data_IF_833917292159
#
_entry.id   IF_833917292159
#
_cell.length_a   1.000
_cell.length_b   1.000
_cell.length_c   1.000
_cell.angle_alpha   90.00
_cell.angle_beta   90.00
_cell.angle_gamma   90.00
#
_symmetry.space_group_name_H-M   'P 1'
#
loop_
_entity.id
_entity.type
_entity.pdbx_description
1 polymer ?
#
# COMPACT_ATOMS: atom_id res chain seq x y z
N UNK A 1 3.16 -0.57 19.36
CA UNK A 1 4.16 0.20 18.04
C UNK A 1 5.22 -0.44 17.63
N UNK A 2 5.34 -0.25 16.51
CA UNK A 2 6.32 -1.25 16.06
C UNK A 2 7.82 -0.66 16.27
N UNK A 3 8.74 -1.49 15.96
CA UNK A 3 10.35 -0.79 15.96
C UNK A 3 10.72 0.26 14.95
N UNK A 4 10.08 0.14 14.37
CA UNK A 4 10.09 1.24 13.14
C UNK A 4 9.68 2.43 13.79
N UNK A 5 8.35 2.51 13.83
CA UNK A 5 7.78 3.84 14.76
C UNK A 5 8.39 4.49 15.82
N UNK A 6 8.83 3.49 16.44
CA UNK A 6 10.16 4.04 17.71
C UNK A 6 11.23 4.84 17.31
N UNK A 7 11.74 4.53 16.34
CA UNK A 7 13.26 4.65 15.70
C UNK A 7 12.63 6.00 14.95
N UNK A 8 11.53 6.18 14.08
CA UNK A 8 11.27 7.46 13.61
C UNK A 8 11.01 8.46 14.43
N UNK A 9 10.45 8.22 15.88
CA UNK A 9 10.39 9.09 16.80
C UNK A 9 11.54 9.87 17.60
N UNK A 10 12.59 8.44 17.70
CA UNK A 10 13.62 9.28 18.34
C UNK A 10 14.41 9.58 17.39
N UNK A 11 14.71 9.55 15.92
CA UNK A 11 15.21 10.28 14.95
C UNK A 11 14.57 11.94 14.90
N UNK A 12 13.21 11.71 14.97
CA UNK A 12 12.41 13.53 14.99
C UNK A 12 13.01 14.17 16.09
N UNK A 13 13.26 13.64 17.40
CA UNK A 13 13.50 14.01 18.28
C UNK A 13 14.91 14.68 18.81
N UNK A 14 15.78 13.89 18.26
CA UNK A 14 17.41 14.19 18.11
C UNK A 14 18.12 13.64 17.20
N UNK A 15 17.77 14.44 15.85
CA UNK A 15 18.24 14.19 14.49
C UNK A 15 20.04 14.06 14.32
N UNK A 16 20.35 14.86 15.02
CA UNK A 16 21.73 15.20 15.57
C UNK A 16 22.70 13.85 16.30
N UNK A 17 21.82 13.19 17.30
CA UNK A 17 22.49 12.07 18.16
C UNK A 17 22.30 10.48 16.99
N UNK A 18 21.04 10.77 16.25
CA UNK A 18 20.63 9.28 15.44
C UNK A 18 21.03 9.55 14.14
N UNK A 19 21.31 10.46 13.79
CA UNK A 19 21.73 10.75 12.10
C UNK A 19 23.49 11.64 12.23
N UNK A 20 23.50 12.62 13.14
CA UNK A 20 24.46 13.18 12.91
C UNK A 20 24.26 14.41 12.85
N UNK A 21 23.42 14.71 11.66
CA UNK A 21 22.64 16.57 11.53
C UNK A 21 20.99 16.14 11.06
N UNK A 22 20.04 16.79 10.90
CA UNK A 22 19.22 17.01 10.22
C UNK A 22 19.29 17.25 8.79
N UNK A 23 19.09 15.86 8.20
CA UNK A 23 19.48 15.89 6.94
C UNK A 23 18.49 14.22 5.84
N UNK A 24 17.66 14.58 5.16
CA UNK A 24 16.25 14.03 4.31
C UNK A 24 17.60 12.87 3.84
N UNK A 25 18.59 13.20 3.05
CA UNK A 25 19.43 12.08 2.73
C UNK A 25 20.03 11.32 3.88
N UNK A 26 20.46 11.57 4.78
CA UNK A 26 20.71 10.34 6.24
C UNK A 26 19.43 9.41 6.55
N UNK A 27 18.22 10.40 6.64
CA UNK A 27 17.34 9.71 6.80
C UNK A 27 16.83 8.89 5.68
N UNK A 28 16.76 9.16 4.65
CA UNK A 28 16.23 7.43 3.90
C UNK A 28 17.62 6.89 3.85
N UNK A 29 18.87 6.96 3.46
CA UNK A 29 19.73 5.69 4.21
C UNK A 29 19.66 4.78 5.15
N UNK A 30 19.53 5.59 6.36
CA UNK A 30 18.53 4.81 7.74
C UNK A 30 17.45 4.00 7.38
N UNK A 31 16.58 4.84 6.68
CA UNK A 31 15.03 3.83 6.75
C UNK A 31 15.55 2.91 5.70
N UNK A 32 16.21 3.08 4.09
CA UNK A 32 17.07 2.20 3.58
C UNK A 32 16.82 0.78 4.53
N UNK A 33 18.74 1.26 5.04
CA UNK A 33 18.86 -0.23 5.73
C UNK A 33 18.47 -0.55 6.97
N UNK A 34 17.39 -0.29 7.39
CA UNK A 34 16.55 -1.01 8.45
C UNK A 34 15.82 -1.80 7.88
N UNK A 35 15.06 -1.11 6.85
CA UNK A 35 13.80 -1.98 5.91
C UNK A 35 14.67 -2.70 5.23
N UNK A 36 16.41 -3.03 4.75
CA UNK A 36 16.88 -4.11 4.22
C UNK A 36 17.22 -4.97 5.95
N UNK A 37 17.39 -4.65 6.57
CA UNK A 37 17.43 -5.74 8.01
C UNK A 37 16.59 -6.16 8.38
N UNK A 38 15.41 -5.42 8.56
CA UNK A 38 13.73 -6.04 8.56
C UNK A 38 14.25 -7.34 7.52
N UNK A 39 13.92 -6.97 6.10
CA UNK A 39 13.97 -8.38 5.36
C UNK A 39 14.64 -9.61 5.39
N UNK A 40 15.92 -9.15 5.71
CA UNK A 40 17.09 -10.15 6.14
C UNK A 40 17.23 -10.92 6.91
N UNK A 41 16.61 -10.29 8.24
CA UNK A 41 16.89 -10.93 8.95
C UNK A 41 15.25 -11.87 9.79
N UNK A 42 14.44 -11.46 8.95
CA UNK A 42 12.86 -11.98 9.26
C UNK A 42 12.15 -11.65 10.20
N UNK A 43 12.48 -10.14 10.81
CA UNK A 43 12.01 -9.58 11.99
C UNK A 43 10.64 -8.94 12.31
N UNK A 44 10.09 -8.52 10.89
CA UNK A 44 8.55 -8.60 10.85
C UNK A 44 8.09 -10.00 11.22
N UNK A 45 7.14 -9.73 12.55
CA UNK A 45 5.64 -10.73 12.73
C UNK A 45 5.04 -10.00 11.56
N UNK A 46 4.16 -10.99 11.13
CA UNK A 46 3.09 -11.01 10.41
C UNK A 46 2.56 -9.57 10.34
N UNK A 47 2.12 -8.52 10.39
CA UNK A 47 1.25 -7.30 10.65
C UNK A 47 0.38 -7.63 10.53
N UNK A 48 -0.77 -8.02 11.75
CA UNK A 48 -1.97 -8.52 12.28
C UNK A 48 -2.80 -7.38 12.05
N UNK A 49 -2.61 -5.91 11.52
CA UNK A 49 -3.29 -5.05 10.95
C UNK A 49 -2.60 -4.30 10.06
N UNK A 50 -4.11 -3.86 9.42
CA UNK A 50 -3.78 -2.80 8.07
C UNK A 50 -3.40 -1.72 8.61
N UNK A 51 -3.54 -0.88 9.68
CA UNK A 51 -3.35 0.52 9.99
C UNK A 51 -2.05 0.23 10.81
N UNK A 52 -1.71 1.26 11.04
CA UNK A 52 -0.66 2.27 10.24
C UNK A 52 -0.56 1.65 8.68
N UNK A 53 -0.78 1.82 8.03
CA UNK A 53 -0.23 1.20 6.38
C UNK A 53 1.13 0.91 6.15
N UNK A 54 1.20 -0.22 5.55
CA UNK A 54 2.54 -0.38 5.20
C UNK A 54 3.66 0.74 4.85
N UNK A 55 5.26 1.02 5.41
CA UNK A 55 5.84 2.15 4.69
C UNK A 55 6.16 2.20 3.35
N UNK A 56 5.77 0.79 2.69
CA UNK A 56 5.79 1.13 1.14
C UNK A 56 4.71 1.84 0.26
N UNK A 57 3.64 1.96 1.19
CA UNK A 57 2.59 3.64 0.51
C UNK A 57 2.76 4.69 1.34
N UNK A 58 3.79 4.40 1.91
CA UNK A 58 4.44 5.99 2.17
C UNK A 58 5.01 6.96 0.86
N UNK A 59 5.22 6.36 -0.29
CA UNK A 59 5.66 6.53 -1.35
C UNK A 59 3.98 7.54 -2.10
N UNK A 60 3.49 6.15 -1.72
CA UNK A 60 1.81 6.71 -3.05
C UNK A 60 1.45 8.05 -1.89
N UNK A 61 1.23 8.36 -0.37
CA UNK A 61 0.79 8.85 0.17
C UNK A 61 1.54 10.34 -0.55
N UNK A 62 2.72 10.26 -0.33
CA UNK A 62 3.53 11.89 -0.15
C UNK A 62 2.99 11.90 -2.08
N UNK A 63 3.02 11.04 -2.78
CA UNK A 63 2.45 11.70 -4.25
C UNK A 63 1.17 12.11 -3.89
N UNK A 64 0.36 11.96 -3.78
CA UNK A 64 -1.32 12.26 -3.35
C UNK A 64 -1.36 13.53 -2.57
N UNK A 65 -0.81 13.65 -1.77
CA UNK A 65 -0.48 14.82 -1.00
C UNK A 65 0.24 16.23 -1.51
N UNK A 66 1.00 15.86 -2.13
CA UNK A 66 2.02 16.70 -2.67
C UNK A 66 1.68 17.00 -4.17
N UNK A 67 0.39 16.22 -4.58
CA UNK A 67 -0.20 16.39 -5.82
C UNK A 67 1.15 16.11 -7.46
N UNK A 68 2.14 15.42 -6.83
CA UNK A 68 2.64 14.52 -7.99
C UNK A 68 2.32 13.63 -8.92
N UNK A 69 2.46 13.57 -9.82
CA UNK A 69 2.16 12.86 -10.97
C UNK A 69 3.04 11.49 -10.87
N UNK A 70 3.72 10.37 -10.38
CA UNK A 70 4.02 9.37 -10.44
C UNK A 70 4.59 9.23 -8.69
N UNK A 71 4.47 8.22 -8.15
CA UNK A 71 5.08 7.82 -7.06
C UNK A 71 5.95 7.12 -6.62
N UNK A 72 6.79 6.34 -8.46
CA UNK A 72 7.65 5.86 -8.70
C UNK A 72 9.49 6.86 -8.18
N UNK A 73 9.23 7.89 -8.31
CA UNK A 73 10.18 8.69 -7.73
C UNK A 73 10.27 8.68 -6.69
N UNK A 74 9.58 8.40 -6.02
CA UNK A 74 9.74 7.73 -4.22
C UNK A 74 9.63 9.00 -3.33
N UNK A 75 9.37 8.99 -2.73
CA UNK A 75 8.77 10.19 -1.27
C UNK A 75 10.45 11.11 -0.95
N UNK A 76 11.45 10.44 -0.97
CA UNK A 76 12.63 11.20 -0.90
C UNK A 76 12.84 12.17 -2.04
N UNK A 77 12.63 11.97 -3.28
CA UNK A 77 12.73 13.11 -4.52
C UNK A 77 11.23 13.94 -4.65
N UNK A 78 10.29 13.31 -4.42
CA UNK A 78 9.53 14.55 -4.14
C UNK A 78 9.48 15.20 -2.99
N UNK A 79 9.80 15.24 -2.00
CA UNK A 79 10.00 16.13 -0.78
C UNK A 79 11.37 16.95 -1.37
N UNK A 80 12.08 16.59 -1.62
CA UNK A 80 13.56 17.42 -1.88
C UNK A 80 13.84 18.51 -2.87
N UNK A 81 12.71 17.57 -4.15
CA UNK A 81 12.41 18.55 -4.80
C UNK A 81 11.38 19.64 -5.17
N UNK A 82 10.66 19.65 -4.51
CA UNK A 82 9.49 20.71 -3.91
C UNK A 82 10.35 21.31 -3.12
N UNK A 83 10.89 20.84 -2.20
CA UNK A 83 12.10 22.21 -1.11
C UNK A 83 13.12 22.56 -1.47
N UNK A 84 13.42 22.63 -3.20
CA UNK A 84 14.69 22.99 -3.92
C UNK A 84 16.10 22.72 -3.01
N UNK A 85 16.00 21.46 -3.04
CA UNK A 85 16.84 20.49 -2.04
C UNK A 85 17.72 20.88 -1.07
N UNK A 86 16.52 21.85 -0.02
CA UNK A 86 17.04 21.88 1.03
C UNK A 86 17.27 20.51 2.11
N UNK A 87 18.35 20.22 3.05
CA UNK A 87 18.37 19.04 3.34
C UNK A 87 17.62 19.21 5.09
N UNK A 88 17.15 20.65 5.52
CA UNK A 88 16.82 20.46 7.04
C UNK A 88 15.11 20.76 6.66
N UNK A 89 14.69 21.76 5.85
CA UNK A 89 13.23 21.75 5.24
C UNK A 89 12.64 20.39 4.83
N UNK A 90 13.89 19.71 4.15
CA UNK A 90 12.82 18.50 3.60
C UNK A 90 12.85 17.49 4.73
N UNK A 91 13.42 17.07 6.16
CA UNK A 91 13.44 16.20 6.72
C UNK A 91 12.65 16.56 7.77
N UNK A 92 12.28 18.01 8.33
CA UNK A 92 11.12 18.69 9.04
C UNK A 92 9.75 17.73 7.86
N UNK A 93 9.47 18.75 6.90
CA UNK A 93 8.23 18.31 6.06
C UNK A 93 8.38 16.43 5.42
N UNK A 94 9.42 15.92 5.71
CA UNK A 94 9.06 14.11 5.78
C UNK A 94 8.37 14.11 7.07
N UNK A 95 8.61 14.62 8.03
CA UNK A 95 8.14 14.33 9.42
C UNK A 95 6.65 14.75 9.57
N UNK A 96 6.41 15.81 9.15
CA UNK A 96 5.09 16.22 9.06
C UNK A 96 4.41 15.18 8.58
N UNK A 97 4.99 14.81 7.01
CA UNK A 97 4.02 13.97 6.31
C UNK A 97 3.98 12.62 6.68
N UNK A 98 4.69 11.94 7.48
CA UNK A 98 5.07 10.32 8.03
C UNK A 98 4.02 11.11 9.46
N UNK A 99 3.84 11.81 10.51
CA UNK A 99 2.70 12.17 11.01
C UNK A 99 1.48 11.69 10.45
N UNK A 100 1.29 12.68 9.51
CA UNK A 100 -0.16 12.20 8.91
C UNK A 100 -0.19 11.02 8.14
N UNK A 101 0.33 10.35 7.86
CA UNK A 101 0.62 8.96 7.26
C UNK A 101 0.64 7.95 8.25
N UNK A 102 0.99 7.90 9.16
CA UNK A 102 0.22 7.03 10.10
C UNK A 102 -0.80 6.81 11.27
N UNK A 103 -1.20 8.30 10.83
CA UNK A 103 -2.69 8.40 11.69
C UNK A 103 -3.81 8.75 10.17
N UNK A 104 -3.57 8.14 9.28
CA UNK A 104 -4.71 7.40 8.75
C UNK A 104 -5.86 7.01 9.26
N UNK A 105 -6.59 7.43 9.07
CA UNK A 105 -8.27 6.82 9.81
C UNK A 105 -9.33 6.41 8.42
N UNK A 106 -10.20 5.01 8.68
CA UNK A 106 -11.20 4.67 7.98
C UNK A 106 -12.00 6.03 7.42
N UNK A 107 -12.58 6.30 6.87
CA UNK A 107 -13.70 7.03 6.75
C UNK A 107 -14.49 6.34 6.75
N UNK A 108 -14.89 5.71 5.43
CA UNK A 108 -15.54 4.96 4.72
C UNK A 108 -15.29 3.37 4.32
N UNK A 109 -15.89 2.12 4.81
CA UNK A 109 -15.66 0.83 4.10
C UNK A 109 -17.11 0.42 3.28
N UNK A 110 -16.63 -0.28 1.93
CA UNK A 110 -17.32 -1.19 1.25
C UNK A 110 -16.87 -1.64 1.15
N UNK A 111 -17.58 -3.22 1.02
CA UNK A 111 -17.15 -5.00 0.32
C UNK A 111 -17.86 -5.51 -0.66
N UNK A 112 -17.45 -6.47 -1.02
CA UNK A 112 -18.33 -7.07 -1.86
C UNK A 112 -17.73 -9.15 -1.67
N UNK A 113 -18.42 -9.60 -1.33
CA UNK A 113 -18.18 -11.38 -0.95
C UNK A 113 -18.41 -11.55 -2.86
N UNK A 114 -17.12 -12.34 -3.00
CA UNK A 114 -17.16 -12.44 -4.57
C UNK A 114 -17.94 -13.77 -4.43
N UNK A 115 -18.95 -13.89 -5.54
CA UNK A 115 -19.75 -15.36 -6.10
C UNK A 115 -18.31 -16.33 -6.79
N UNK A 116 -18.99 -17.39 -6.96
CA UNK A 116 -18.35 -18.41 -8.03
C UNK A 116 -19.05 -17.71 -9.36
N UNK A 117 -19.78 -17.00 -9.66
CA UNK A 117 -19.50 -16.35 -10.98
C UNK A 117 -18.74 -15.35 -11.22
N UNK A 118 -18.71 -14.65 -9.81
CA UNK A 118 -17.04 -13.32 -9.84
C UNK A 118 -15.84 -13.95 -10.22
N UNK A 119 -15.46 -15.48 -9.41
CA UNK A 119 -14.26 -16.19 -9.85
C UNK A 119 -14.22 -16.78 -11.02
N UNK A 120 -15.38 -17.47 -11.41
CA UNK A 120 -15.45 -17.99 -13.05
C UNK A 120 -14.72 -16.62 -13.76
N UNK A 121 -15.51 -15.32 -13.84
CA UNK A 121 -15.16 -14.60 -14.37
C UNK A 121 -13.67 -13.74 -14.05
N UNK A 122 -13.34 -14.28 -13.50
CA UNK A 122 -12.01 -13.66 -13.06
C UNK A 122 -10.62 -14.60 -14.06
N UNK A 123 -10.94 -15.78 -13.98
CA UNK A 123 -10.17 -16.45 -14.64
C UNK A 123 -10.48 -16.84 -16.14
N UNK A 124 -11.53 -16.77 -16.55
CA UNK A 124 -11.92 -16.81 -17.86
C UNK A 124 -12.56 -15.96 -18.67
N UNK A 125 -12.14 -14.11 -17.98
CA UNK A 125 -12.46 -13.26 -18.95
C UNK A 125 -11.52 -13.35 -20.47
N UNK A 126 -12.12 -13.39 -21.42
CA UNK A 126 -11.70 -13.17 -22.87
C UNK A 126 -11.12 -12.24 -23.51
N UNK A 127 -11.26 -11.38 -22.85
CA UNK A 127 -10.84 -9.90 -23.40
C UNK A 127 -9.68 -9.18 -22.43
N UNK A 128 -9.38 -9.60 -20.80
CA UNK A 128 -8.28 -9.21 -20.38
C UNK A 128 -7.57 -10.05 -19.78
N UNK A 129 -6.67 -10.45 -20.47
CA UNK A 129 -5.90 -11.22 -19.39
C UNK A 129 -5.54 -11.00 -18.32
N UNK A 130 -6.15 -12.23 -17.31
CA UNK A 130 -6.24 -11.97 -15.99
C UNK A 130 -4.93 -12.77 -15.76
N UNK A 131 -4.50 -13.51 -16.15
CA UNK A 131 -3.07 -14.17 -15.69
C UNK A 131 -1.89 -13.55 -15.32
N UNK A 132 -1.05 -13.92 -14.32
CA UNK A 132 0.58 -13.55 -14.36
C UNK A 132 0.69 -14.92 -15.66
N UNK A 133 1.21 -14.27 -16.40
CA UNK A 133 2.12 -15.36 -17.75
C UNK A 133 3.69 -15.08 -16.67
N UNK A 134 4.24 -15.83 -17.32
CA UNK A 134 5.79 -15.47 -16.92
C UNK A 134 6.53 -17.17 -16.52
N UNK A 135 7.99 -16.98 -15.44
CA UNK A 135 9.03 -17.62 -15.13
C UNK A 135 9.12 -17.39 -13.76
N UNK A 136 9.08 -18.15 -12.54
CA UNK A 136 9.59 -18.54 -11.43
C UNK A 136 11.21 -17.47 -11.45
N UNK A 137 11.79 -17.74 -9.84
CA UNK A 137 12.70 -17.55 -9.64
C UNK A 137 14.15 -18.90 -10.03
N UNK A 138 13.47 -20.20 -10.40
CA UNK A 138 14.02 -21.13 -10.39
C UNK A 138 13.44 -21.41 -12.41
N UNK A 139 13.36 -20.38 -13.00
CA UNK A 139 12.76 -20.77 -14.23
C UNK A 139 12.26 -21.55 -14.69
N UNK A 140 11.13 -22.01 -14.14
CA UNK A 140 9.89 -22.46 -13.87
C UNK A 140 8.85 -21.58 -14.45
N UNK A 141 8.14 -22.13 -15.92
CA UNK A 141 7.02 -21.47 -16.23
C UNK A 141 5.84 -21.09 -15.11
N UNK A 142 5.17 -19.72 -15.63
CA UNK A 142 4.34 -19.70 -14.45
C UNK A 142 3.03 -18.88 -15.42
N UNK A 143 1.79 -20.00 -15.58
CA UNK A 143 0.66 -19.47 -16.45
C UNK A 143 -0.12 -19.80 -14.84
N UNK A 144 -0.79 -18.65 -14.32
CA UNK A 144 -2.06 -18.61 -13.38
C UNK A 144 -2.55 -17.28 -13.24
N UNK A 145 -4.15 -17.63 -12.86
CA UNK A 145 -5.12 -16.31 -12.26
C UNK A 145 -3.99 -15.27 -11.58
N UNK A 146 -4.17 -14.14 -12.23
CA UNK A 146 -3.47 -13.11 -11.21
C UNK A 146 -4.15 -12.91 -9.99
N UNK A 147 -4.89 -13.26 -9.11
CA UNK A 147 -5.88 -13.53 -7.94
C UNK A 147 -5.89 -14.84 -7.32
N UNK A 148 -5.32 -15.78 -6.95
CA UNK A 148 -5.65 -17.11 -7.08
C UNK A 148 -6.73 -17.31 -5.50
N UNK A 149 -7.75 -17.75 -5.89
CA UNK A 149 -9.14 -17.91 -4.35
C UNK A 149 -9.06 -16.73 -4.38
N UNK A 150 -9.43 -15.45 -4.86
CA UNK A 150 -10.13 -14.48 -4.11
C UNK A 150 -11.48 -14.82 -3.74
N UNK A 151 -11.57 -13.87 -2.54
CA UNK A 151 -13.45 -13.88 -1.56
C UNK A 151 -13.93 -12.88 -1.52
N UNK A 152 -13.22 -11.48 -1.28
CA UNK A 152 -13.87 -10.68 -0.66
C UNK A 152 -12.69 -9.27 -1.24
N UNK A 153 -13.44 -8.20 -1.28
CA UNK A 153 -12.85 -7.24 -1.93
C UNK A 153 -13.69 -6.24 -1.19
N UNK A 154 -12.74 -5.11 -1.11
CA UNK A 154 -13.07 -3.91 0.08
C UNK A 154 -12.49 -2.66 -0.95
N UNK A 155 -13.28 -1.64 -0.57
CA UNK A 155 -13.01 0.12 -1.08
C UNK A 155 -13.06 0.58 0.04
N UNK A 156 -12.13 0.87 0.66
CA UNK A 156 -11.81 2.33 2.17
C UNK A 156 -11.59 3.16 1.15
N UNK A 157 -12.61 4.57 1.68
CA UNK A 157 -12.23 5.00 1.30
C UNK A 157 -11.30 6.00 3.19
N UNK A 158 -10.40 6.84 2.69
CA UNK A 158 -9.40 7.29 3.50
C UNK A 158 -9.44 8.49 4.09
N UNK A 159 -9.18 8.76 4.99
CA UNK A 159 -9.40 10.36 5.75
C UNK A 159 -8.12 11.28 4.70
N UNK A 160 -7.97 12.62 5.30
CA UNK A 160 -6.81 13.51 4.37
C UNK A 160 -7.59 13.93 2.88
N UNK A 161 -8.75 13.05 2.78
CA UNK A 161 -9.17 13.53 1.19
C UNK A 161 -8.00 12.62 0.33
N UNK A 162 -7.43 11.64 0.71
CA UNK A 162 -6.43 10.92 -0.04
C UNK A 162 -7.16 9.89 -1.66
N UNK A 163 -8.60 9.76 -1.20
CA UNK A 163 -9.26 8.83 -1.84
C UNK A 163 -9.53 7.25 -1.54
N UNK A 164 -9.29 6.47 -2.05
CA UNK A 164 -9.90 5.31 -1.87
C UNK A 164 -8.99 4.16 -1.66
N UNK A 165 -7.95 3.58 -1.07
CA UNK A 165 -7.39 1.90 -1.06
C UNK A 165 -8.48 0.86 -1.72
N UNK A 166 -8.02 0.06 -2.36
CA UNK A 166 -8.66 -1.03 -2.82
C UNK A 166 -7.80 -2.02 -2.29
N UNK A 167 -8.73 -3.02 -1.98
CA UNK A 167 -8.45 -4.24 -0.59
C UNK A 167 -9.18 -5.40 -1.86
N UNK A 168 -8.49 -6.43 -2.11
CA UNK A 168 -8.65 -7.76 -2.21
C UNK A 168 -8.18 -8.72 -1.32
N UNK A 169 -9.17 -9.58 -0.53
CA UNK A 169 -9.01 -10.67 0.18
C UNK A 169 -8.71 -11.99 -0.91
N UNK A 170 -7.66 -12.33 -0.58
CA UNK A 170 -7.81 -14.14 -1.14
C UNK A 170 -7.79 -15.24 0.35
N UNK A 171 -7.87 -16.21 0.23
CA UNK A 171 -7.51 -17.13 1.02
C UNK A 171 -6.12 -17.03 1.58
N UNK A 172 -4.97 -16.72 1.01
CA UNK A 172 -3.50 -16.85 1.54
C UNK A 172 -3.56 -15.15 1.58
N UNK A 173 -3.71 -13.96 0.79
CA UNK A 173 -3.48 -13.02 1.14
C UNK A 173 -4.16 -12.00 1.09
N UNK A 174 -3.65 -10.58 1.65
CA UNK A 174 -4.40 -9.49 1.94
C UNK A 174 -3.91 -8.86 0.82
N UNK A 175 -4.36 -8.42 0.13
CA UNK A 175 -3.53 -7.66 -1.22
C UNK A 175 -4.23 -6.15 -1.64
N UNK A 176 -3.06 -5.05 -1.15
CA UNK A 176 -3.65 -4.19 -1.14
C UNK A 176 -3.02 -3.31 -2.81
N UNK A 177 -4.16 -2.67 -3.37
CA UNK A 177 -3.86 -1.89 -4.46
C UNK A 177 -3.07 -0.65 -4.63
N UNK A 178 -1.40 -0.63 -4.85
CA UNK A 178 -1.08 0.62 -4.33
C UNK A 178 -1.23 2.30 -4.46
N UNK A 179 -2.87 2.07 -5.33
CA UNK A 179 -2.56 3.61 -5.75
C UNK A 179 -3.78 4.08 -4.86
N UNK A 180 -3.96 5.25 -4.28
CA UNK A 180 -5.14 6.02 -3.88
C UNK A 180 -5.81 6.52 -5.04
N UNK A 181 -7.26 6.03 -5.42
CA UNK A 181 -7.41 6.90 -6.59
C UNK A 181 -8.94 7.61 -5.97
N UNK A 182 -8.77 9.34 -6.31
CA UNK A 182 -9.98 9.87 -5.61
C UNK A 182 -11.24 9.66 -5.70
N UNK A 183 -11.60 8.91 -6.74
CA UNK A 183 -12.99 8.78 -7.44
C UNK A 183 -13.29 7.56 -7.25
N UNK A 184 -14.44 7.73 -6.51
CA UNK A 184 -15.34 6.39 -6.31
C UNK A 184 -15.19 5.44 -7.41
N UNK A 185 -15.73 5.79 -8.27
CA UNK A 185 -16.62 5.31 -9.93
C UNK A 185 -15.74 4.88 -10.26
N UNK A 186 -14.25 5.26 -10.55
CA UNK A 186 -13.04 4.79 -11.08
C UNK A 186 -12.60 3.48 -10.41
N UNK A 187 -12.58 2.96 -8.82
CA UNK A 187 -12.18 2.08 -8.25
C UNK A 187 -13.54 1.38 -8.54
N UNK A 188 -14.16 1.06 -8.44
CA UNK A 188 -15.60 0.74 -8.73
C UNK A 188 -15.34 0.15 -9.98
N UNK A 189 -15.47 0.53 -11.17
CA UNK A 189 -14.60 0.18 -12.29
C UNK A 189 -13.46 -0.98 -12.13
N UNK A 190 -13.04 -0.78 -11.63
CA UNK A 190 -11.43 -1.10 -11.37
C UNK A 190 -12.19 -2.70 -10.89
N UNK A 191 -12.80 -2.70 -9.93
CA UNK A 191 -13.14 -4.27 -9.72
C UNK A 191 -14.19 -4.99 -10.81
N UNK A 192 -14.85 -4.11 -11.05
CA UNK A 192 -16.02 -4.97 -12.23
C UNK A 192 -14.78 -5.41 -13.52
N UNK A 193 -14.03 -4.65 -13.78
CA UNK A 193 -12.92 -5.04 -14.87
C UNK A 193 -12.35 -6.48 -14.47
N UNK A 194 -12.42 -6.86 -12.95
CA UNK A 194 -11.64 -7.77 -12.56
C UNK A 194 -12.72 -8.94 -12.44
N UNK A 195 -13.69 -8.66 -11.95
CA UNK A 195 -14.62 -9.65 -11.25
C UNK A 195 -15.93 -9.49 -12.13
N UNK A 196 -16.27 -8.73 -12.75
CA UNK A 196 -17.80 -8.75 -13.52
C UNK A 196 -18.35 -7.47 -12.96
N UNK A 197 -19.91 -7.27 -13.93
CA UNK A 197 -20.48 -6.12 -13.41
C UNK A 197 -21.14 -6.92 -11.99
N UNK A 198 -21.55 -8.20 -11.60
CA UNK A 198 -22.19 -8.66 -10.75
C UNK A 198 -22.25 -8.41 -9.34
N UNK A 199 -20.87 -7.22 -8.72
CA UNK A 199 -20.83 -7.24 -7.68
C UNK A 199 -22.05 -6.69 -6.99
N UNK A 200 -22.35 -7.13 -5.54
CA UNK A 200 -23.57 -6.46 -4.76
C UNK A 200 -22.03 -6.46 -3.74
N UNK A 201 -22.47 -4.61 -3.37
CA UNK A 201 -21.68 -4.00 -2.69
C UNK A 201 -22.50 -3.21 -1.43
N UNK A 202 -22.04 -3.75 0.01
CA UNK A 202 -22.70 -3.78 0.73
C UNK A 202 -21.74 -2.78 1.65
N UNK A 203 -22.65 -1.78 2.74
CA UNK A 203 -21.53 -1.19 3.83
C UNK A 203 -21.01 -1.92 4.67
N UNK A 204 -19.87 -1.96 5.20
CA UNK A 204 -19.32 -2.70 5.85
C UNK A 204 -18.05 -1.85 7.37
N UNK A 205 -17.53 -2.32 7.84
CA UNK A 205 -16.03 -1.82 8.67
C UNK A 205 -15.34 -2.68 8.52
N UNK A 206 -13.81 -2.36 8.57
CA UNK A 206 -12.48 -3.20 8.40
C UNK A 206 -12.56 -3.80 9.83
N UNK A 207 -12.32 -5.09 9.64
CA UNK A 207 -11.95 -6.01 10.67
C UNK A 207 -10.53 -6.30 10.37
N UNK A 208 -9.19 -6.50 11.44
CA UNK A 208 -7.79 -6.61 11.69
C UNK A 208 -7.97 -8.07 11.42
N UNK A 209 -9.23 -8.56 12.03
CA UNK A 209 -9.30 -10.31 11.81
C UNK A 209 -9.32 -11.05 10.44
N UNK A 210 -9.60 -10.15 9.39
CA UNK A 210 -9.69 -10.27 8.64
C UNK A 210 -8.21 -10.77 7.91
N UNK A 211 -7.58 -10.37 8.67
CA UNK A 211 -5.64 -10.44 7.99
C UNK A 211 -5.59 -11.69 8.92
N UNK A 212 -6.15 -12.68 9.45
CA UNK A 212 -6.19 -13.77 10.47
C UNK A 212 -5.15 -14.93 9.13
N UNK A 213 -3.66 -15.56 9.24
CA UNK A 213 -3.55 -16.31 8.76
C UNK A 213 -2.85 -15.59 7.46
N UNK A 214 -3.10 -14.19 7.00
CA UNK A 214 -3.31 -13.91 5.35
C UNK A 214 -1.88 -13.17 5.51
N UNK A 215 -0.97 -13.21 4.43
CA UNK A 215 0.32 -12.22 4.50
C UNK A 215 -0.58 -10.99 3.74
N UNK A 216 -0.05 -9.99 3.71
CA UNK A 216 0.00 -8.45 3.47
C UNK A 216 0.71 -8.20 2.13
N UNK A 217 0.10 -8.10 1.04
CA UNK A 217 0.98 -8.09 -0.10
C UNK A 217 0.82 -6.81 -1.02
N UNK A 218 1.34 -6.25 -1.58
CA UNK A 218 0.75 -4.89 -2.58
C UNK A 218 1.14 -5.25 -4.05
N UNK A 219 0.45 -4.86 -5.02
CA UNK A 219 0.31 -4.69 -6.25
C UNK A 219 0.50 -3.23 -6.77
N UNK A 220 1.49 -2.64 -7.91
CA UNK A 220 1.93 -1.66 -8.07
C UNK A 220 0.09 -0.86 -9.39
N UNK A 221 -0.27 -2.07 -10.34
CA UNK A 221 -1.02 -1.46 -11.00
C UNK A 221 -1.50 -2.87 -11.94
N UNK A 222 -3.11 -2.68 -11.98
CA UNK A 222 -3.58 -4.05 -12.68
C UNK A 222 -4.30 -3.55 -13.63
N UNK A 223 -4.38 -3.17 -15.13
CA UNK A 223 -5.37 -3.51 -16.09
C UNK A 223 -5.39 -1.82 -15.77
#
# INVERSE_FOLDING_TARGET
MTNFNSAMNLIKEKPGIHLGKKSLTLLRGFITGFSHAEDSYKLFKENSTLFPLPFHFFHEFVRAKLGCFESTSGWYNMIFEKNFHDEETSFDEFFQLYEEFINLKIEICVSAILTEENKYFHIHDQFTPKQVIGFDEKGGFIDAPYFSDPEQIFLIKLSNNLGYLRVIITKKECILVFYFIKQKKKSIEYFHKLFGDTLSWIKDEWKDEVLDNREITWVSKLI
#
